data_IF_589178503501
#
_entry.id   IF_589178503501
#
_cell.length_a   1.000
_cell.length_b   1.000
_cell.length_c   1.000
_cell.angle_alpha   90.00
_cell.angle_beta   90.00
_cell.angle_gamma   90.00
#
_symmetry.space_group_name_H-M   'P 1'
#
loop_
_entity.id
_entity.type
_entity.pdbx_description
1 polymer ?
#
# COMPACT_ATOMS: atom_id res chain seq x y z
N UNK A 1 -21.96 -1.29 -3.59
CA UNK A 1 -21.16 -0.88 -5.10
C UNK A 1 -20.09 -0.32 -4.90
N UNK A 2 -18.84 -1.05 -4.66
CA UNK A 2 -16.88 -0.52 -4.55
C UNK A 2 -16.48 0.13 -5.70
N UNK A 3 -17.61 0.07 -6.82
CA UNK A 3 -16.66 -0.52 -8.29
C UNK A 3 -15.50 1.28 -8.60
N UNK A 4 -16.20 2.38 -7.32
CA UNK A 4 -15.18 3.78 -7.85
C UNK A 4 -14.30 4.09 -7.07
N UNK A 5 -14.36 2.83 -6.45
CA UNK A 5 -13.21 2.98 -4.80
C UNK A 5 -11.86 2.06 -5.42
N UNK A 6 -11.71 1.41 -6.73
CA UNK A 6 -11.12 0.57 -7.45
C UNK A 6 -10.06 1.94 -7.86
N UNK A 7 -9.12 2.35 -7.45
CA UNK A 7 -7.96 3.16 -7.59
C UNK A 7 -7.03 2.13 -9.35
N UNK A 8 -7.24 2.71 -9.82
CA UNK A 8 -6.12 2.21 -11.34
C UNK A 8 -4.64 2.58 -10.74
N UNK A 9 -4.20 0.90 -11.14
CA UNK A 9 -2.97 0.12 -10.90
C UNK A 9 -1.66 0.99 -10.81
N UNK A 10 -1.38 2.03 -11.42
CA UNK A 10 -0.59 3.11 -11.68
C UNK A 10 0.04 4.06 -10.59
N UNK A 11 -1.14 4.76 -10.05
CA UNK A 11 -0.49 5.59 -9.21
C UNK A 11 -1.54 5.68 -7.49
N UNK A 12 -2.21 4.34 -7.05
CA UNK A 12 -2.88 4.26 -6.52
C UNK A 12 -2.82 4.77 -5.07
N UNK A 13 -1.92 4.29 -4.88
CA UNK A 13 -0.93 4.21 -3.38
C UNK A 13 -1.04 5.60 -2.82
N UNK A 14 0.14 6.75 -3.57
CA UNK A 14 0.72 7.70 -3.49
C UNK A 14 -0.88 8.77 -3.87
N UNK A 15 -1.82 8.46 -4.52
CA UNK A 15 -3.06 9.16 -4.67
C UNK A 15 -4.02 9.17 -3.19
N UNK A 16 -4.11 7.90 -2.83
CA UNK A 16 -4.94 7.28 -1.67
C UNK A 16 -4.57 8.03 -0.42
N UNK A 17 -2.92 8.11 -0.23
CA UNK A 17 -1.81 9.03 0.74
C UNK A 17 -2.15 10.81 0.84
N UNK A 18 -1.94 10.98 -0.46
CA UNK A 18 -2.48 12.39 -0.59
C UNK A 18 -3.73 12.55 -0.33
N UNK A 19 -5.21 12.39 -0.50
CA UNK A 19 -6.67 11.86 -0.46
C UNK A 19 -6.80 12.07 1.01
N UNK A 20 -5.93 11.48 1.74
CA UNK A 20 -5.94 11.01 3.20
C UNK A 20 -6.04 12.35 3.77
N UNK A 21 -4.90 13.41 3.29
CA UNK A 21 -4.47 14.67 3.65
C UNK A 21 -3.42 14.20 4.64
N UNK A 22 -2.62 13.43 4.72
CA UNK A 22 -1.31 13.01 5.69
C UNK A 22 -0.08 13.49 5.63
N UNK A 23 0.44 14.31 5.74
CA UNK A 23 1.47 14.70 5.46
C UNK A 23 2.63 13.38 6.05
N UNK A 24 2.61 12.72 5.01
CA UNK A 24 4.10 11.67 5.40
C UNK A 24 5.42 12.47 5.20
N UNK A 25 6.37 12.30 6.26
CA UNK A 25 7.68 12.86 6.79
C UNK A 25 8.35 11.56 6.29
N UNK A 26 7.69 11.21 4.97
CA UNK A 26 9.11 9.67 5.01
C UNK A 26 9.79 10.15 3.60
N UNK A 27 10.91 9.20 3.75
CA UNK A 27 11.65 9.88 2.51
C UNK A 27 11.21 8.46 1.31
N UNK A 28 11.85 8.43 -0.04
CA UNK A 28 11.28 8.26 -1.37
C UNK A 28 11.30 6.46 -0.55
N UNK A 29 12.64 5.73 -0.28
CA UNK A 29 12.70 4.51 -0.10
C UNK A 29 11.60 3.92 1.05
N UNK A 30 11.64 5.17 2.35
CA UNK A 30 10.47 4.14 2.89
C UNK A 30 9.05 4.37 2.49
N UNK A 31 8.88 5.22 1.62
CA UNK A 31 7.15 5.36 0.63
C UNK A 31 7.24 3.90 -0.26
N UNK A 32 8.76 3.69 -1.33
CA UNK A 32 8.81 1.89 -1.41
C UNK A 32 8.66 1.07 -0.51
N UNK A 33 9.11 0.94 0.93
CA UNK A 33 8.44 -0.35 1.64
C UNK A 33 6.72 -0.19 1.90
N UNK A 34 6.89 0.89 2.58
CA UNK A 34 5.35 0.84 2.29
C UNK A 34 4.13 0.38 1.24
N UNK A 35 4.80 0.81 0.10
CA UNK A 35 3.97 -0.01 -0.97
C UNK A 35 4.09 -1.26 -1.52
N UNK A 36 5.14 -2.05 -1.15
CA UNK A 36 5.40 -3.24 -1.00
C UNK A 36 4.68 -3.75 -0.21
N UNK A 37 4.63 -3.30 1.29
CA UNK A 37 3.85 -3.98 1.94
C UNK A 37 2.70 -3.93 1.94
N UNK A 38 1.81 -3.27 1.40
CA UNK A 38 0.21 -3.03 0.70
C UNK A 38 -0.03 -3.64 0.18
N UNK A 39 0.97 -3.82 -1.28
CA UNK A 39 0.40 -4.24 -2.28
C UNK A 39 0.69 -6.23 -1.84
N UNK A 40 1.85 -6.46 -0.83
CA UNK A 40 1.87 -7.51 -0.41
C UNK A 40 0.72 -8.32 0.00
N UNK A 41 -0.03 -7.15 0.94
CA UNK A 41 -1.59 -7.18 1.97
C UNK A 41 -2.53 -7.66 1.06
N UNK A 42 -2.72 -6.78 -0.03
CA UNK A 42 -3.53 -6.65 -1.19
C UNK A 42 -3.39 -8.12 -1.85
N UNK A 43 -2.31 -8.86 -2.49
CA UNK A 43 -2.47 -9.96 -3.21
C UNK A 43 -2.33 -11.28 -1.83
N UNK A 44 -2.60 -10.90 -0.63
CA UNK A 44 -2.35 -12.42 -0.04
C UNK A 44 -4.02 -12.55 0.46
N UNK A 45 -4.41 -10.93 0.47
CA UNK A 45 -5.37 -11.09 1.03
C UNK A 45 -5.48 -10.87 2.41
N UNK A 46 -5.41 -9.85 3.13
CA UNK A 46 -5.17 -9.64 4.44
C UNK A 46 -6.03 -9.95 5.35
N UNK A 47 -5.19 -10.49 6.35
CA UNK A 47 -5.59 -10.92 7.61
C UNK A 47 -5.22 -10.98 8.87
N UNK A 48 -5.08 -9.21 9.12
CA UNK A 48 -4.27 -8.57 10.34
C UNK A 48 -2.95 -9.14 10.64
N UNK A 49 -1.56 -9.86 10.01
CA UNK A 49 -0.52 -10.21 10.88
C UNK A 49 0.39 -9.99 9.37
N UNK A 50 1.42 -9.02 10.19
CA UNK A 50 2.55 -8.95 8.98
C UNK A 50 3.50 -9.98 8.69
N UNK A 51 3.76 -10.58 9.63
CA UNK A 51 4.58 -12.12 9.55
C UNK A 51 4.04 -12.73 8.29
N UNK A 52 2.88 -12.89 8.06
CA UNK A 52 2.01 -13.70 6.78
C UNK A 52 2.46 -13.31 5.37
N UNK A 53 3.23 -11.75 5.33
CA UNK A 53 3.28 -10.70 3.81
C UNK A 53 4.73 -10.50 4.10
N UNK A 54 5.31 -11.13 4.80
CA UNK A 54 6.77 -10.62 5.13
C UNK A 54 7.91 -11.35 3.59
N UNK A 55 7.42 -13.10 3.22
CA UNK A 55 7.93 -13.33 2.07
C UNK A 55 7.82 -12.54 0.99
N UNK A 56 6.76 -11.70 1.15
CA UNK A 56 5.69 -11.21 -0.73
C UNK A 56 6.11 -9.52 -0.48
N UNK A 57 6.76 -9.03 0.57
CA UNK A 57 7.56 -7.63 0.36
C UNK A 57 8.66 -7.56 0.15
N UNK A 58 9.35 -7.36 -0.82
CA UNK A 58 10.85 -7.21 -0.93
C UNK A 58 11.30 -5.67 -0.51
N UNK A 59 12.45 -6.15 0.06
CA UNK A 59 13.09 -4.75 0.90
C UNK A 59 13.75 -3.67 0.11
#
# INVERSE_FOLDING_TARGET
>A
MFQNTIISDELSIYKFFKQLNFDFYLTKPQLGHLENIMNAMISKGFNGKISDIAELAPS
#
